data_IF_575272730460
#
_entry.id   IF_575272730460
#
_cell.length_a   1.000
_cell.length_b   1.000
_cell.length_c   1.000
_cell.angle_alpha   90.00
_cell.angle_beta   90.00
_cell.angle_gamma   90.00
#
_symmetry.space_group_name_H-M   'P 1'
#
loop_
_entity.id
_entity.type
_entity.pdbx_description
1 polymer ?
#
# COMPACT_ATOMS: atom_id res chain seq x y z
N UNK A 1 88.30 25.51 -10.91
CA UNK A 1 87.29 25.13 -11.44
C UNK A 1 86.79 23.48 -11.77
N UNK A 2 85.62 23.10 -11.77
CA UNK A 2 84.54 23.64 -12.02
C UNK A 2 83.14 23.10 -11.35
N UNK A 3 82.91 23.68 -10.08
CA UNK A 3 81.01 22.86 -9.96
C UNK A 3 80.45 22.91 -10.69
N UNK A 4 79.78 21.38 -10.98
CA UNK A 4 78.46 21.32 -11.73
C UNK A 4 77.13 21.19 -10.84
N UNK A 5 76.64 22.48 -10.87
CA UNK A 5 75.13 22.12 -9.84
C UNK A 5 74.33 21.92 -10.69
N UNK A 6 73.47 20.65 -10.21
CA UNK A 6 72.11 19.85 -11.20
C UNK A 6 71.22 20.74 -10.56
N UNK A 7 70.46 20.85 -10.58
CA UNK A 7 68.88 21.59 -10.96
C UNK A 7 68.23 20.70 -10.52
N UNK A 8 67.34 20.58 -9.42
CA UNK A 8 66.28 20.16 -9.25
C UNK A 8 64.85 20.84 -9.48
N UNK A 9 64.20 20.23 -10.43
CA UNK A 9 62.48 20.33 -10.95
C UNK A 9 61.61 20.32 -9.85
N UNK A 10 61.22 21.86 -9.21
CA UNK A 10 60.11 21.39 -7.98
C UNK A 10 58.70 21.06 -9.07
N UNK A 11 58.45 19.89 -8.58
CA UNK A 11 56.85 19.72 -8.80
C UNK A 11 55.95 20.29 -7.87
N UNK A 12 54.66 20.68 -8.37
CA UNK A 12 53.57 21.70 -8.09
C UNK A 12 52.51 20.59 -7.30
N UNK A 13 52.24 20.59 -5.94
CA UNK A 13 51.66 19.56 -5.63
C UNK A 13 49.76 20.01 -6.36
N UNK A 14 48.91 19.11 -6.83
CA UNK A 14 47.61 18.97 -7.32
C UNK A 14 47.01 18.97 -6.22
N UNK A 15 46.43 20.36 -5.84
CA UNK A 15 45.17 20.12 -4.79
C UNK A 15 44.10 19.09 -5.17
N UNK A 16 43.59 17.68 -4.38
CA UNK A 16 42.40 17.42 -4.61
C UNK A 16 41.33 17.93 -4.23
N UNK A 17 40.70 17.94 -4.54
CA UNK A 17 38.98 18.71 -4.37
C UNK A 17 38.68 17.89 -3.30
N UNK A 18 37.90 18.49 -2.17
CA UNK A 18 36.96 17.90 -1.18
C UNK A 18 35.75 17.35 -1.57
N UNK A 19 35.73 17.56 -2.93
CA UNK A 19 33.97 17.43 -3.46
C UNK A 19 33.49 15.99 -4.38
N UNK A 20 33.94 14.94 -3.78
CA UNK A 20 32.83 14.04 -3.98
C UNK A 20 32.21 12.55 -2.92
N UNK A 21 33.08 12.82 -2.12
CA UNK A 21 33.33 11.94 -0.78
C UNK A 21 31.95 12.27 0.00
N UNK A 22 31.75 13.72 0.18
CA UNK A 22 30.67 14.27 1.04
C UNK A 22 29.47 14.27 0.29
N UNK A 23 29.39 14.53 -1.12
CA UNK A 23 28.01 14.72 -2.06
C UNK A 23 27.48 13.26 -1.85
N UNK A 24 28.42 12.11 -1.59
CA UNK A 24 27.47 10.76 -1.79
C UNK A 24 26.68 10.23 -0.63
N UNK A 25 27.67 10.49 0.26
CA UNK A 25 27.06 11.04 2.48
C UNK A 25 25.94 11.40 2.52
N UNK A 26 25.45 12.62 2.20
CA UNK A 26 24.39 13.47 1.70
C UNK A 26 23.31 12.94 1.33
N UNK A 27 23.48 11.87 0.12
CA UNK A 27 22.50 11.32 -0.13
C UNK A 27 21.81 9.86 0.70
N UNK A 28 22.75 9.73 1.28
CA UNK A 28 22.65 7.83 2.47
C UNK A 28 22.07 8.99 3.38
N UNK A 29 21.13 10.09 3.72
CA UNK A 29 20.52 10.45 4.93
C UNK A 29 19.30 9.20 4.65
N UNK A 30 19.30 8.38 6.18
CA UNK A 30 18.25 7.57 6.40
C UNK A 30 16.89 7.88 6.25
N UNK A 31 16.51 7.87 4.39
CA UNK A 31 14.93 7.59 4.94
C UNK A 31 14.64 7.20 6.18
N UNK A 32 14.32 8.65 7.66
CA UNK A 32 13.51 7.99 8.73
C UNK A 32 11.93 7.23 7.97
N UNK A 33 12.39 5.98 8.09
CA UNK A 33 11.59 5.17 8.25
C UNK A 33 10.10 5.25 9.10
N UNK A 34 9.37 5.55 8.81
CA UNK A 34 8.07 6.19 9.48
C UNK A 34 7.99 4.10 9.98
N UNK A 35 7.90 4.09 11.31
CA UNK A 35 7.33 2.95 11.66
C UNK A 35 6.17 2.34 11.46
N UNK A 36 6.11 1.07 10.84
CA UNK A 36 4.41 0.76 10.42
C UNK A 36 3.73 0.95 11.28
N UNK A 37 2.21 1.59 11.02
CA UNK A 37 1.43 2.23 12.02
C UNK A 37 1.03 0.60 12.62
N UNK A 38 0.57 0.51 13.82
CA UNK A 38 0.07 -0.21 14.94
C UNK A 38 -1.21 -1.24 14.44
N UNK A 39 -1.63 -1.87 14.31
CA UNK A 39 -3.09 -2.38 14.26
C UNK A 39 -4.33 -1.60 14.67
N UNK A 40 -3.93 -0.91 15.89
CA UNK A 40 -4.74 -0.29 15.76
C UNK A 40 -5.18 1.07 14.97
N UNK A 41 -4.15 1.63 15.27
CA UNK A 41 -3.68 3.00 14.40
C UNK A 41 -4.44 2.91 13.30
N UNK A 42 -3.98 1.48 12.25
CA UNK A 42 -4.32 1.16 10.68
C UNK A 42 -6.33 0.46 11.10
N UNK A 43 -6.67 0.40 12.17
CA UNK A 43 -8.44 0.15 12.49
C UNK A 43 -9.25 2.06 12.36
N UNK A 44 -8.49 2.53 13.44
CA UNK A 44 -8.93 3.98 13.39
C UNK A 44 -8.82 4.40 11.99
N UNK A 45 -7.67 4.81 11.49
CA UNK A 45 -7.81 5.11 9.94
C UNK A 45 -8.72 4.40 9.00
N UNK A 46 -9.46 3.20 9.17
CA UNK A 46 -9.83 2.53 7.92
C UNK A 46 -11.83 3.12 8.75
N UNK A 47 -11.90 2.96 9.66
CA UNK A 47 -13.09 3.32 10.35
C UNK A 47 -13.37 5.40 10.52
N UNK A 48 -12.42 5.56 10.21
CA UNK A 48 -12.54 6.63 9.82
C UNK A 48 -13.26 7.42 8.19
N UNK A 49 -12.19 6.27 7.64
CA UNK A 49 -12.70 6.61 6.12
C UNK A 49 -13.85 6.09 5.67
N UNK A 50 -14.57 4.91 6.14
CA UNK A 50 -15.62 4.50 6.26
C UNK A 50 -17.04 5.69 6.73
N UNK A 51 -16.73 5.90 7.85
CA UNK A 51 -17.77 6.93 8.23
C UNK A 51 -17.69 8.16 7.57
N UNK A 52 -16.46 8.55 6.76
CA UNK A 52 -16.46 9.87 6.26
C UNK A 52 -17.03 9.61 4.82
N UNK A 53 -17.23 8.12 4.39
CA UNK A 53 -17.58 8.20 3.03
C UNK A 53 -18.94 7.65 3.58
N UNK A 54 -19.87 7.46 4.18
CA UNK A 54 -20.95 6.80 4.83
C UNK A 54 -21.91 8.20 5.34
N UNK A 55 -21.09 9.39 5.45
CA UNK A 55 -21.52 10.27 5.85
C UNK A 55 -21.63 11.18 4.42
N UNK A 56 -21.26 11.21 3.37
CA UNK A 56 -21.34 11.60 2.01
C UNK A 56 -22.23 10.65 1.01
N UNK A 57 -22.41 9.45 1.40
CA UNK A 57 -23.12 8.48 0.73
C UNK A 57 -23.47 7.75 1.02
N UNK A 58 -24.92 7.87 1.91
CA UNK A 58 -25.00 6.66 2.40
C UNK A 58 -26.19 5.82 1.57
N UNK A 59 -25.86 5.52 0.87
CA UNK A 59 -26.36 4.37 -0.40
C UNK A 59 -24.82 4.26 -1.02
N UNK A 60 -23.96 3.73 -0.40
CA UNK A 60 -23.00 3.40 -1.35
C UNK A 60 -22.86 2.16 -2.57
N UNK A 61 -22.37 1.97 -3.14
CA UNK A 61 -21.97 1.13 -4.26
C UNK A 61 -20.89 0.48 -3.93
N UNK A 62 -20.85 -1.14 -3.99
CA UNK A 62 -19.67 -1.45 -3.19
C UNK A 62 -19.24 -2.94 -4.33
N UNK A 63 -17.88 -3.23 -4.51
CA UNK A 63 -17.27 -4.57 -4.83
C UNK A 63 -17.11 -5.20 -3.63
N UNK A 64 -17.06 -6.36 -3.85
CA UNK A 64 -16.13 -7.15 -3.28
C UNK A 64 -15.25 -8.01 -3.16
N UNK A 65 -14.00 -8.29 -2.51
CA UNK A 65 -13.09 -8.89 -2.49
C UNK A 65 -12.44 -9.59 -1.86
N UNK A 66 -11.69 -10.91 -2.14
CA UNK A 66 -11.20 -11.75 -1.22
C UNK A 66 -9.88 -12.27 -2.26
N UNK A 67 -9.01 -12.37 -1.49
CA UNK A 67 -7.91 -13.16 -2.11
C UNK A 67 -7.68 -14.74 -1.05
N UNK A 68 -7.39 -15.60 -1.98
CA UNK A 68 -7.38 -16.93 -1.45
C UNK A 68 -6.11 -17.98 -1.44
N UNK A 69 -6.46 -19.07 -1.48
CA UNK A 69 -5.12 -20.00 -2.12
C UNK A 69 -5.51 -20.55 -3.27
N UNK A 70 -4.22 -21.07 -4.23
CA UNK A 70 -5.20 -21.91 -5.63
C UNK A 70 -5.84 -22.57 -5.48
N UNK A 71 -6.31 -23.49 -3.90
CA UNK A 71 -6.95 -24.63 -3.87
C UNK A 71 -7.61 -23.87 -3.01
N UNK A 72 -8.34 -23.03 -2.48
CA UNK A 72 -9.01 -22.39 -1.34
C UNK A 72 -10.35 -22.13 -2.38
N UNK A 73 -11.90 -22.47 -2.04
CA UNK A 73 -12.83 -21.95 -2.44
C UNK A 73 -13.15 -20.71 -1.55
N UNK A 74 -13.35 -20.02 -2.80
CA UNK A 74 -13.57 -18.67 -2.32
C UNK A 74 -15.16 -18.24 -1.89
N UNK A 75 -15.79 -19.05 -2.00
CA UNK A 75 -17.52 -19.16 -1.57
C UNK A 75 -17.58 -18.04 -0.74
N UNK A 76 -17.30 -19.12 0.66
CA UNK A 76 -17.08 -18.69 2.36
C UNK A 76 -16.83 -17.15 2.65
N UNK A 77 -15.33 -16.76 2.13
CA UNK A 77 -15.10 -15.48 2.05
C UNK A 77 -15.40 -14.32 1.48
N UNK A 78 -16.66 -14.84 0.25
CA UNK A 78 -17.20 -13.91 -0.79
C UNK A 78 -18.69 -13.78 0.33
N UNK A 79 -18.95 -14.23 0.58
CA UNK A 79 -20.58 -14.60 1.10
C UNK A 79 -20.11 -13.84 2.42
N UNK A 80 -19.08 -14.09 3.36
CA UNK A 80 -18.86 -13.02 4.41
C UNK A 80 -18.84 -11.63 4.08
N UNK A 81 -17.86 -10.93 3.63
CA UNK A 81 -17.88 -9.98 2.85
C UNK A 81 -19.27 -9.44 2.15
N UNK A 82 -20.18 -10.00 1.80
CA UNK A 82 -20.87 -9.94 0.79
C UNK A 82 -22.33 -9.76 2.02
N UNK A 83 -22.12 -10.38 3.09
CA UNK A 83 -22.76 -10.01 4.50
C UNK A 83 -22.84 -8.38 5.17
N UNK A 84 -21.96 -8.17 5.07
CA UNK A 84 -21.61 -6.54 5.11
C UNK A 84 -22.68 -5.65 4.14
N UNK A 85 -22.14 -5.79 3.43
CA UNK A 85 -22.77 -4.75 2.59
C UNK A 85 -24.35 -5.17 2.53
N UNK A 86 -25.05 -6.36 2.64
CA UNK A 86 -26.32 -6.27 2.82
C UNK A 86 -27.49 -5.65 3.82
N UNK A 87 -26.63 -6.03 5.11
CA UNK A 87 -27.08 -5.69 6.28
C UNK A 87 -26.34 -4.12 6.57
N UNK A 88 -25.51 -3.89 6.01
CA UNK A 88 -26.07 -2.28 5.72
C UNK A 88 -26.78 -1.32 4.58
N UNK A 89 -27.67 -2.30 4.11
CA UNK A 89 -28.44 -2.17 2.93
C UNK A 89 -27.78 -1.28 2.00
N UNK A 90 -26.54 -1.73 1.72
CA UNK A 90 -25.66 -1.03 0.68
C UNK A 90 -25.57 -1.88 -1.17
N UNK A 91 -25.12 -0.95 -1.60
CA UNK A 91 -25.70 -1.32 -3.39
C UNK A 91 -24.24 -2.37 -3.57
N UNK A 92 -24.43 -3.12 -4.36
CA UNK A 92 -23.80 -4.38 -4.05
C UNK A 92 -23.65 -4.70 -6.04
N UNK A 93 -22.31 -4.60 -6.33
CA UNK A 93 -21.54 -4.87 -7.97
C UNK A 93 -21.82 -6.35 -7.89
N UNK A 94 -22.29 -6.60 -9.63
CA UNK A 94 -22.46 -7.66 -9.74
C UNK A 94 -21.86 -8.53 -9.98
N UNK A 95 -20.37 -8.53 -9.89
CA UNK A 95 -19.52 -9.84 -9.62
C UNK A 95 -18.24 -9.34 -8.27
N UNK A 96 -18.15 -10.41 -7.84
CA UNK A 96 -16.95 -10.49 -7.13
C UNK A 96 -15.61 -10.67 -7.18
N UNK A 97 -14.74 -9.74 -7.09
CA UNK A 97 -12.75 -9.67 -7.39
C UNK A 97 -12.33 -10.59 -6.57
N UNK A 98 -11.83 -11.96 -6.80
CA UNK A 98 -11.32 -12.72 -6.32
C UNK A 98 -9.58 -13.13 -7.23
N UNK A 99 -8.79 -12.87 -6.36
CA UNK A 99 -7.22 -13.12 -6.58
C UNK A 99 -7.03 -14.88 -5.93
N UNK A 100 -5.76 -14.96 -6.59
CA UNK A 100 -4.92 -16.27 -5.67
C UNK A 100 -4.05 -16.07 -5.33
N UNK A 101 -3.42 -16.38 -4.33
CA UNK A 101 -2.05 -16.42 -3.38
C UNK A 101 -1.07 -17.48 -4.43
N UNK A 102 0.10 -17.42 -4.80
CA UNK A 102 1.16 -17.82 -5.32
C UNK A 102 0.81 -17.61 -7.08
N UNK A 103 -0.22 -18.05 -7.47
CA UNK A 103 -0.17 -17.83 -8.73
C UNK A 103 -0.79 -16.11 -9.36
N UNK A 104 -0.79 -15.36 -8.64
CA UNK A 104 -0.82 -13.53 -8.51
C UNK A 104 0.35 -13.58 -7.53
N UNK A 105 0.95 -12.55 -7.92
CA UNK A 105 2.16 -12.05 -7.03
C UNK A 105 1.56 -11.43 -6.35
N UNK A 106 1.84 -11.08 -5.11
CA UNK A 106 1.17 -10.16 -3.97
C UNK A 106 1.12 -8.06 -4.59
N UNK A 107 2.35 -8.40 -5.55
CA UNK A 107 2.22 -7.32 -6.60
C UNK A 107 1.36 -7.07 -7.90
N UNK A 108 0.95 -7.86 -8.35
CA UNK A 108 0.20 -8.44 -9.60
C UNK A 108 -1.48 -8.03 -9.52
N UNK A 109 -1.85 -8.17 -8.05
CA UNK A 109 -3.59 -8.73 -7.83
C UNK A 109 -4.34 -7.90 -8.53
N UNK A 110 -4.69 -8.55 -9.65
CA UNK A 110 -5.71 -7.84 -10.95
C UNK A 110 -6.89 -7.85 -10.91
N UNK A 111 -7.76 -8.58 -9.80
CA UNK A 111 -8.70 -7.95 -9.73
C UNK A 111 -9.01 -6.98 -8.32
N UNK A 112 -7.72 -6.86 -7.55
CA UNK A 112 -7.76 -5.79 -6.61
C UNK A 112 -7.42 -4.51 -7.66
N UNK A 113 -6.50 -4.54 -8.36
CA UNK A 113 -6.68 -3.34 -9.74
C UNK A 113 -7.44 -3.16 -9.88
N UNK A 114 -8.48 -3.84 -10.57
CA UNK A 114 -9.23 -3.37 -11.39
C UNK A 114 -10.46 -2.48 -10.39
N UNK A 115 -10.71 -2.82 -9.06
CA UNK A 115 -11.59 -2.31 -8.12
C UNK A 115 -10.91 -0.84 -8.21
N UNK A 116 -9.47 -1.07 -7.67
CA UNK A 116 -9.02 0.45 -7.30
C UNK A 116 -9.53 0.88 -8.51
N UNK A 117 -8.99 1.21 -10.11
CA UNK A 117 -9.32 1.40 -11.23
C UNK A 117 -11.32 1.45 -11.44
N UNK A 118 -12.03 0.87 -10.46
CA UNK A 118 -13.53 1.17 -10.95
C UNK A 118 -13.55 2.30 -9.45
N UNK A 119 -13.00 2.08 -8.43
CA UNK A 119 -13.06 3.32 -7.65
C UNK A 119 -12.66 4.52 -8.47
N UNK A 120 -11.51 4.50 -9.19
CA UNK A 120 -11.01 5.73 -9.75
C UNK A 120 -11.98 6.48 -10.90
N UNK A 121 -12.89 5.76 -11.48
CA UNK A 121 -13.79 5.82 -12.17
C UNK A 121 -15.15 6.60 -11.63
N UNK A 122 -15.54 6.36 -10.08
CA UNK A 122 -16.03 6.70 -9.30
C UNK A 122 -17.79 5.59 -9.62
N UNK A 123 -17.35 4.15 -10.01
CA UNK A 123 -18.49 3.21 -10.11
C UNK A 123 -18.83 2.41 -8.81
N UNK A 124 -17.71 2.52 -7.77
CA UNK A 124 -18.02 2.17 -7.23
C UNK A 124 -17.11 3.07 -5.41
N UNK A 125 -18.04 3.05 -4.15
CA UNK A 125 -17.50 4.02 -3.91
C UNK A 125 -16.74 3.05 -2.32
N UNK A 126 -17.29 2.25 -2.50
CA UNK A 126 -15.91 1.50 -1.52
C UNK A 126 -15.86 0.12 -1.77
N UNK A 127 -14.97 -1.04 -0.69
CA UNK A 127 -14.93 -2.49 -0.90
C UNK A 127 -14.96 -2.97 0.27
N UNK A 128 -16.02 -4.09 -0.02
CA UNK A 128 -16.14 -5.03 1.21
C UNK A 128 -15.45 -6.13 1.28
N UNK A 129 -14.28 -6.65 1.90
CA UNK A 129 -13.77 -7.54 2.42
C UNK A 129 -14.31 -8.50 3.63
N UNK A 130 -13.91 -9.72 3.62
CA UNK A 130 -13.76 -10.85 5.36
C UNK A 130 -12.56 -9.82 6.15
N UNK A 131 -11.62 -10.02 5.89
CA UNK A 131 -10.38 -9.36 6.94
C UNK A 131 -9.31 -8.77 5.83
N UNK A 132 -8.74 -8.26 7.04
CA UNK A 132 -7.27 -7.67 6.51
C UNK A 132 -6.33 -8.30 5.74
N UNK A 133 -6.02 -9.27 5.49
CA UNK A 133 -5.47 -10.61 5.21
C UNK A 133 -5.77 -10.91 3.96
N UNK A 134 -7.13 -10.19 3.46
CA UNK A 134 -7.33 -10.16 1.89
C UNK A 134 -6.40 -9.27 1.42
N UNK A 135 -5.83 -8.02 2.19
CA UNK A 135 -5.45 -7.11 1.35
C UNK A 135 -3.44 -7.61 2.03
N UNK A 136 -3.51 -7.45 3.02
CA UNK A 136 -2.06 -7.67 3.42
C UNK A 136 -2.57 -7.76 5.18
N UNK A 137 -1.54 -9.00 5.40
CA UNK A 137 -1.03 -9.86 7.33
C UNK A 137 0.22 -8.69 7.75
N UNK A 138 0.99 -7.96 6.81
CA UNK A 138 1.81 -6.56 6.83
C UNK A 138 1.18 -5.61 7.08
N UNK A 139 1.26 -4.24 8.24
CA UNK A 139 0.60 -3.66 8.50
C UNK A 139 1.35 -2.13 7.41
N UNK A 140 2.17 -2.43 6.97
CA UNK A 140 2.82 -1.40 5.62
C UNK A 140 2.03 -1.69 4.49
N UNK A 141 2.19 -3.20 4.25
CA UNK A 141 1.11 -3.12 2.67
C UNK A 141 -0.13 -2.69 2.94
N UNK A 142 -0.73 -3.27 4.28
CA UNK A 142 -2.18 -2.79 4.39
C UNK A 142 -2.23 -1.31 4.49
N UNK A 143 -1.51 -0.67 4.97
CA UNK A 143 -1.38 0.86 4.98
C UNK A 143 -1.17 1.69 3.72
N UNK A 144 -0.67 1.14 2.56
CA UNK A 144 -0.38 1.27 1.12
C UNK A 144 -1.99 1.05 0.80
N UNK A 145 -2.52 -0.21 0.90
CA UNK A 145 -4.01 -0.28 0.49
C UNK A 145 -4.99 0.78 1.10
N UNK A 146 -4.98 0.90 2.30
CA UNK A 146 -5.85 2.14 2.61
C UNK A 146 -5.42 3.38 2.13
N UNK A 147 -4.25 4.05 1.89
CA UNK A 147 -4.03 4.78 1.61
C UNK A 147 -4.41 5.19 0.17
N UNK A 148 -4.30 4.04 -0.64
CA UNK A 148 -4.96 4.21 -2.22
C UNK A 148 -6.27 4.17 -2.28
N UNK A 149 -6.94 3.31 -1.29
CA UNK A 149 -8.35 3.39 -1.43
C UNK A 149 -8.92 4.53 -1.12
N UNK A 150 -8.28 5.45 0.13
CA UNK A 150 -8.79 6.86 0.23
C UNK A 150 -8.54 7.79 -0.41
N UNK A 151 -7.24 8.08 -0.82
CA UNK A 151 -6.77 8.83 -2.22
C UNK A 151 -8.08 8.88 -3.35
N UNK A 152 -8.77 7.85 -3.12
CA UNK A 152 -9.78 7.87 -4.41
C UNK A 152 -10.96 7.81 -3.57
N UNK A 153 -11.03 8.68 -2.46
CA UNK A 153 -12.60 9.04 -1.72
C UNK A 153 -13.03 7.67 -1.82
N UNK A 154 -12.49 6.66 -1.67
CA UNK A 154 -13.45 5.79 -1.07
C UNK A 154 -12.94 4.72 0.43
N UNK A 155 -13.49 3.51 0.53
CA UNK A 155 -13.55 3.42 1.75
C UNK A 155 -13.23 1.82 2.29
N UNK A 156 -13.08 1.41 2.60
CA UNK A 156 -12.47 -0.43 3.25
C UNK A 156 -13.64 -0.67 4.38
N UNK A 157 -14.57 -1.60 4.10
CA UNK A 157 -15.21 -2.38 4.98
C UNK A 157 -14.95 -3.71 5.34
N UNK A 158 -15.09 -4.08 6.67
CA UNK A 158 -14.60 -5.77 6.81
C UNK A 158 -15.34 -6.32 7.63
N UNK A 159 -15.60 -7.53 7.66
CA UNK A 159 -16.30 -8.20 8.26
C UNK A 159 -15.76 -8.95 9.36
N UNK A 160 -14.74 -8.95 9.35
CA UNK A 160 -13.82 -9.02 10.79
C UNK A 160 -13.17 -7.95 11.31
N UNK A 161 -12.92 -7.54 12.63
CA UNK A 161 -12.03 -6.99 13.10
C UNK A 161 -10.76 -6.87 12.96
N UNK A 162 -9.77 -5.91 12.79
CA UNK A 162 -8.60 -6.07 12.29
C UNK A 162 -7.57 -6.48 13.40
N UNK A 163 -6.89 -7.77 13.88
CA UNK A 163 -6.33 -8.66 14.83
C UNK A 163 -4.79 -8.65 14.45
N UNK A 164 -4.14 -8.56 15.09
CA UNK A 164 -2.66 -8.77 14.93
C UNK A 164 -2.83 -10.57 15.04
N UNK A 165 -2.28 -11.39 13.90
CA UNK A 165 -2.41 -12.84 13.98
C UNK A 165 -1.04 -13.24 14.21
#
# INVERSE_FOLDING_TARGET
MTTDRYTTATATPTQHGTTQIETVLARLVPRCIRPPKSTAELQAIREAGLASAISRTPRPRIGIYTLVQAHQDPALRLAVAREVALRAGWLLERAPAVDFTGMTDPFTRPQLARLLDTLDRDRIDGIAAMSRTDFSDRNGDYEDVLRRIHARRGFLALATTETDI
#
